data_IF_935747921235
#
_entry.id   IF_935747921235
#
_cell.length_a   1.000
_cell.length_b   1.000
_cell.length_c   1.000
_cell.angle_alpha   90.00
_cell.angle_beta   90.00
_cell.angle_gamma   90.00
#
_symmetry.space_group_name_H-M   'P 1'
#
loop_
_entity.id
_entity.type
_entity.pdbx_description
1 polymer ?
#
# COMPACT_ATOMS: atom_id res chain seq x y z
N UNK A 1 0.02 44.67 4.72
CA UNK A 1 -1.16 44.13 4.82
C UNK A 1 -1.86 43.46 3.84
N UNK A 2 -1.31 42.14 3.25
CA UNK A 2 -2.33 41.38 2.76
C UNK A 2 -2.38 40.06 3.13
N UNK A 3 -3.67 39.63 3.73
CA UNK A 3 -4.25 38.45 3.96
C UNK A 3 -3.78 37.11 3.01
N UNK A 4 -3.16 36.22 3.27
CA UNK A 4 -3.51 35.40 2.31
C UNK A 4 -4.33 34.21 3.76
N UNK A 5 -5.64 34.31 3.21
CA UNK A 5 -6.50 33.58 3.94
C UNK A 5 -6.33 32.54 2.67
N UNK A 6 -5.92 31.69 2.88
CA UNK A 6 -6.09 30.28 1.82
C UNK A 6 -6.56 29.15 2.68
N UNK A 7 -7.62 28.79 3.02
CA UNK A 7 -7.99 27.37 3.65
C UNK A 7 -7.81 26.00 2.26
N UNK A 8 -6.88 25.40 2.44
CA UNK A 8 -6.67 24.45 1.54
C UNK A 8 -8.24 23.84 1.42
N UNK A 9 -8.72 24.10 0.63
CA UNK A 9 -10.05 23.49 0.11
C UNK A 9 -9.85 22.41 -1.10
N UNK A 10 -9.70 21.14 -0.72
CA UNK A 10 -9.23 20.13 -1.90
C UNK A 10 -10.22 20.25 -3.09
N UNK A 11 -10.22 21.57 -4.39
CA UNK A 11 -11.31 21.44 -5.08
C UNK A 11 -10.25 21.08 -6.13
N UNK A 12 -10.62 20.21 -6.81
CA UNK A 12 -10.79 19.43 -8.27
C UNK A 12 -12.22 19.38 -8.44
N UNK A 13 -12.67 20.72 -8.55
CA UNK A 13 -13.26 20.86 -10.23
C UNK A 13 -12.90 20.94 -11.50
N UNK A 14 -12.91 20.04 -12.06
CA UNK A 14 -12.70 19.41 -13.57
C UNK A 14 -13.88 19.20 -14.01
N UNK A 15 -14.86 19.75 -14.63
CA UNK A 15 -16.08 19.99 -15.37
C UNK A 15 -15.94 18.09 -15.94
N UNK A 16 -14.93 17.53 -17.10
CA UNK A 16 -15.09 16.20 -17.61
C UNK A 16 -13.95 15.58 -16.93
N UNK A 17 -13.68 15.22 -16.04
CA UNK A 17 -12.54 14.07 -15.89
C UNK A 17 -13.58 12.84 -15.70
N UNK A 18 -13.69 11.62 -16.42
CA UNK A 18 -13.51 10.53 -16.10
C UNK A 18 -12.48 9.74 -15.18
N UNK A 19 -12.13 9.67 -14.03
CA UNK A 19 -11.13 9.69 -13.38
C UNK A 19 -11.42 8.28 -13.27
N UNK A 20 -10.60 6.77 -14.37
CA UNK A 20 -10.77 5.64 -13.92
C UNK A 20 -9.37 5.52 -13.42
N UNK A 21 -9.62 5.73 -11.74
CA UNK A 21 -9.36 5.49 -10.72
C UNK A 21 -8.10 4.25 -10.22
N UNK A 22 -8.86 3.35 -11.31
CA UNK A 22 -7.63 1.53 -10.96
C UNK A 22 -7.83 0.83 -12.14
N UNK A 23 -6.77 0.79 -12.97
CA UNK A 23 -6.26 0.27 -14.12
C UNK A 23 -6.21 -1.36 -13.72
N UNK A 24 -6.87 -2.56 -13.84
CA UNK A 24 -6.69 -3.46 -13.26
C UNK A 24 -5.93 -4.05 -14.24
N UNK A 25 -4.81 -5.02 -14.20
CA UNK A 25 -3.66 -5.19 -15.21
C UNK A 25 -4.17 -6.51 -16.56
N UNK A 26 -5.50 -6.36 -16.26
CA UNK A 26 -6.31 -7.35 -17.52
C UNK A 26 -6.66 -6.42 -17.92
N UNK A 27 -6.60 -5.24 -17.92
CA UNK A 27 -7.22 -4.04 -19.74
C UNK A 27 -5.78 -4.24 -20.41
N UNK A 28 -4.86 -4.33 -20.24
CA UNK A 28 -3.75 -4.58 -20.70
C UNK A 28 -3.37 -6.32 -21.55
N UNK A 29 -4.77 -6.70 -21.20
CA UNK A 29 -4.61 -8.38 -22.12
C UNK A 29 -5.09 -7.84 -23.55
N UNK A 30 -5.89 -6.79 -23.67
CA UNK A 30 -6.62 -6.51 -24.81
C UNK A 30 -6.44 -5.21 -25.17
N UNK A 31 -6.40 -5.30 -26.97
CA UNK A 31 -6.19 -4.08 -27.86
C UNK A 31 -7.28 -2.85 -27.14
N UNK A 32 -8.18 -3.14 -26.86
CA UNK A 32 -9.65 -2.41 -25.97
C UNK A 32 -9.11 -0.78 -25.92
N UNK A 33 -8.50 -1.20 -24.81
CA UNK A 33 -8.00 -0.02 -23.71
C UNK A 33 -7.47 0.97 -24.94
N UNK A 34 -6.34 0.65 -25.96
CA UNK A 34 -5.31 1.48 -27.14
C UNK A 34 -6.76 2.16 -28.03
N UNK A 35 -7.83 1.20 -28.51
CA UNK A 35 -8.71 1.61 -29.28
C UNK A 35 -9.45 2.78 -28.70
N UNK A 36 -10.14 2.21 -27.28
CA UNK A 36 -10.46 3.73 -26.14
C UNK A 36 -9.59 5.10 -26.40
N UNK A 37 -8.74 4.84 -25.53
CA UNK A 37 -7.75 5.70 -25.51
C UNK A 37 -7.56 6.72 -26.95
N UNK A 38 -7.48 5.71 -28.06
CA UNK A 38 -7.74 6.69 -29.08
C UNK A 38 -8.28 7.23 -29.72
N UNK A 39 -9.90 7.30 -29.46
CA UNK A 39 -11.33 7.29 -29.63
C UNK A 39 -11.09 9.00 -28.73
N UNK A 40 -11.13 8.82 -27.60
CA UNK A 40 -11.01 9.58 -26.53
C UNK A 40 -10.21 10.52 -26.76
N UNK A 41 -8.68 10.39 -26.81
CA UNK A 41 -8.24 11.52 -27.18
C UNK A 41 -8.20 12.36 -28.59
N UNK A 42 -8.85 11.77 -29.58
CA UNK A 42 -9.20 12.79 -30.55
C UNK A 42 -10.50 14.22 -30.13
N UNK A 43 -11.01 13.55 -28.82
CA UNK A 43 -12.06 14.87 -28.35
C UNK A 43 -11.42 15.63 -27.06
N UNK A 44 -10.66 15.02 -26.16
CA UNK A 44 -10.17 15.64 -25.39
C UNK A 44 -8.86 14.81 -24.80
N UNK A 45 -8.39 16.00 -23.74
CA UNK A 45 -6.38 15.36 -23.40
C UNK A 45 -6.71 14.42 -22.80
N UNK A 46 -5.85 13.26 -22.47
CA UNK A 46 -5.99 12.36 -21.99
C UNK A 46 -4.75 12.28 -21.23
N UNK A 47 -4.56 11.86 -19.55
CA UNK A 47 -3.85 12.17 -18.74
C UNK A 47 -3.58 10.80 -18.19
N UNK A 48 -2.94 9.92 -18.58
CA UNK A 48 -2.39 8.91 -17.89
C UNK A 48 -1.42 8.66 -16.65
N UNK A 49 -1.55 8.65 -15.24
CA UNK A 49 -0.75 8.61 -14.63
C UNK A 49 -0.30 6.84 -14.07
N UNK A 50 0.47 6.35 -13.96
CA UNK A 50 0.84 5.03 -13.80
C UNK A 50 1.58 5.65 -12.01
N UNK A 51 1.17 5.27 -11.12
CA UNK A 51 1.57 4.92 -9.45
C UNK A 51 2.35 3.77 -9.32
N UNK A 52 4.11 3.85 -8.46
CA UNK A 52 4.39 2.80 -8.71
C UNK A 52 5.06 1.85 -10.27
N UNK A 53 5.08 1.86 -11.13
CA UNK A 53 5.73 1.65 -12.19
C UNK A 53 6.43 0.09 -11.65
N UNK A 54 7.41 0.58 -11.06
CA UNK A 54 8.43 -0.16 -10.41
C UNK A 54 8.06 -2.06 -10.45
N UNK A 55 6.66 -1.87 -9.80
CA UNK A 55 5.95 -3.37 -9.41
C UNK A 55 5.32 -3.67 -10.62
N UNK A 56 5.52 -3.01 -11.56
CA UNK A 56 4.84 -4.05 -13.43
C UNK A 56 5.84 -4.64 -13.62
N UNK A 57 5.18 -6.30 -14.06
CA UNK A 57 6.14 -7.01 -14.78
C UNK A 57 6.45 -6.89 -15.99
N UNK A 58 8.20 -6.86 -16.26
CA UNK A 58 8.78 -6.15 -17.48
C UNK A 58 7.77 -6.30 -19.01
N UNK A 59 7.45 -7.93 -19.38
CA UNK A 59 6.33 -7.91 -20.04
C UNK A 59 5.26 -7.16 -20.34
N UNK A 60 4.52 -6.39 -19.02
CA UNK A 60 3.32 -5.20 -18.92
C UNK A 60 4.06 -3.94 -19.12
N UNK A 61 5.40 -4.02 -19.28
CA UNK A 61 6.04 -2.53 -18.81
C UNK A 61 6.25 -2.35 -20.68
N UNK A 62 6.60 -3.03 -21.09
CA UNK A 62 7.30 -3.37 -22.42
C UNK A 62 5.76 -3.07 -23.60
N UNK A 63 5.15 -3.74 -23.34
CA UNK A 63 3.88 -3.98 -24.05
C UNK A 63 3.17 -2.12 -24.13
N UNK A 64 3.27 -1.80 -22.87
CA UNK A 64 2.32 -0.55 -22.44
C UNK A 64 3.10 0.69 -23.07
N UNK A 65 4.68 0.57 -22.73
CA UNK A 65 5.65 1.64 -23.88
C UNK A 65 4.67 1.24 -25.17
N UNK A 66 5.40 0.28 -25.71
CA UNK A 66 4.87 -0.10 -27.07
C UNK A 66 3.56 0.37 -27.41
N UNK A 67 2.68 0.08 -27.23
CA UNK A 67 1.71 0.54 -27.46
C UNK A 67 1.54 1.90 -27.07
N UNK A 68 1.55 2.18 -26.00
CA UNK A 68 1.60 4.16 -25.87
C UNK A 68 2.29 4.29 -27.26
N UNK A 69 3.18 4.17 -27.51
CA UNK A 69 3.48 4.91 -28.91
C UNK A 69 3.18 5.28 -29.92
N UNK A 70 2.13 4.00 -30.32
CA UNK A 70 1.20 4.30 -30.96
C UNK A 70 -0.10 5.39 -30.85
N UNK A 71 -0.57 5.85 -30.13
CA UNK A 71 -1.44 7.14 -29.39
C UNK A 71 -0.79 8.26 -30.42
N UNK A 72 -2.18 8.66 -30.95
CA UNK A 72 -1.80 10.24 -31.20
C UNK A 72 -1.18 11.14 -30.17
N UNK A 73 -1.39 12.34 -31.19
CA UNK A 73 -1.28 13.74 -30.43
C UNK A 73 -2.83 14.16 -29.22
N UNK A 74 -2.59 14.49 -27.88
CA UNK A 74 -4.15 14.41 -26.80
C UNK A 74 -3.62 13.56 -26.14
N UNK A 75 -2.69 12.78 -25.73
CA UNK A 75 -2.02 11.89 -24.71
C UNK A 75 -1.19 12.45 -23.87
N UNK A 76 -0.35 12.63 -22.84
CA UNK A 76 -0.14 12.76 -21.49
C UNK A 76 0.10 11.37 -20.57
N UNK A 77 1.45 11.04 -20.48
CA UNK A 77 2.23 9.54 -19.49
C UNK A 77 2.43 11.08 -18.67
N UNK A 78 2.21 10.26 -17.31
CA UNK A 78 3.47 10.71 -16.03
C UNK A 78 3.56 8.97 -15.46
N UNK A 79 4.60 9.03 -14.74
CA UNK A 79 5.35 7.82 -14.89
C UNK A 79 5.84 8.17 -13.21
N UNK A 80 4.89 7.62 -12.58
CA UNK A 80 5.96 7.41 -10.48
C UNK A 80 6.59 6.22 -10.39
N UNK A 81 8.00 6.35 -9.95
CA UNK A 81 8.01 5.60 -9.63
C UNK A 81 9.36 5.63 -8.48
N UNK A 82 10.19 4.62 -7.44
CA UNK A 82 10.63 4.77 -6.26
C UNK A 82 12.21 3.95 -7.30
N UNK A 83 12.81 5.19 -6.93
CA UNK A 83 14.50 4.51 -7.24
C UNK A 83 15.60 3.97 -6.49
N UNK A 84 16.47 3.51 -5.96
CA UNK A 84 17.63 3.71 -5.03
C UNK A 84 18.02 4.66 -5.81
N UNK A 85 19.09 5.10 -5.24
CA UNK A 85 20.35 6.67 -5.49
C UNK A 85 21.34 5.48 -6.37
N UNK A 86 21.57 4.10 -6.58
CA UNK A 86 22.46 3.69 -7.21
C UNK A 86 22.00 3.47 -8.87
N UNK A 87 20.91 3.55 -9.21
CA UNK A 87 20.40 3.69 -10.68
C UNK A 87 19.99 4.95 -10.96
N UNK A 88 21.15 5.78 -11.54
CA UNK A 88 21.11 7.24 -12.00
C UNK A 88 20.93 7.15 -12.76
N UNK A 89 20.66 5.75 -13.63
CA UNK A 89 20.07 5.28 -14.93
C UNK A 89 18.59 5.59 -14.78
N UNK A 90 17.86 6.92 -14.95
CA UNK A 90 16.41 6.66 -15.56
C UNK A 90 16.38 5.64 -16.35
N UNK A 91 16.07 4.05 -15.94
CA UNK A 91 15.20 3.08 -16.69
C UNK A 91 14.84 3.50 -18.08
N UNK A 92 15.18 4.28 -19.20
CA UNK A 92 14.86 4.52 -20.13
C UNK A 92 13.44 3.09 -20.45
N UNK A 93 12.27 4.59 -20.58
CA UNK A 93 11.27 3.91 -21.07
C UNK A 93 11.89 3.19 -22.13
N UNK A 94 12.28 1.44 -22.23
CA UNK A 94 12.93 0.91 -23.37
C UNK A 94 12.33 1.62 -25.14
N UNK A 95 11.10 1.52 -24.81
CA UNK A 95 10.82 1.72 -26.42
C UNK A 95 9.67 2.81 -26.48
N UNK A 96 9.51 3.78 -25.51
CA UNK A 96 8.90 5.26 -25.89
C UNK A 96 9.94 6.98 -26.29
N UNK A 97 10.24 5.95 -27.54
CA UNK A 97 10.96 7.18 -28.54
C UNK A 97 10.25 8.20 -28.96
N UNK A 98 9.11 8.14 -29.30
CA UNK A 98 7.99 9.58 -29.70
C UNK A 98 7.95 10.46 -28.42
N UNK A 99 8.34 10.67 -27.59
CA UNK A 99 8.12 11.13 -26.20
C UNK A 99 9.21 11.68 -25.52
N UNK A 100 9.39 12.99 -25.57
CA UNK A 100 10.69 13.97 -24.36
C UNK A 100 10.05 13.88 -23.22
N UNK A 101 10.87 12.82 -22.49
CA UNK A 101 10.83 12.69 -20.75
C UNK A 101 10.90 13.81 -20.45
N UNK A 102 9.80 14.35 -19.35
CA UNK A 102 10.55 15.53 -18.33
C UNK A 102 11.12 14.73 -17.12
N UNK A 103 11.65 15.17 -16.68
CA UNK A 103 12.02 14.06 -15.45
C UNK A 103 11.89 14.90 -14.02
N UNK A 104 11.54 14.61 -13.37
CA UNK A 104 11.14 15.64 -11.71
C UNK A 104 12.13 14.64 -10.64
N UNK A 105 13.27 14.69 -10.29
CA UNK A 105 13.51 13.99 -9.29
C UNK A 105 13.11 14.33 -8.10
N UNK A 106 12.04 13.89 -7.10
CA UNK A 106 11.43 14.24 -5.61
C UNK A 106 12.67 13.99 -4.87
N UNK A 107 13.45 14.87 -3.99
CA UNK A 107 14.42 14.29 -2.60
C UNK A 107 13.43 14.29 -1.64
N UNK A 108 14.39 13.65 -0.89
CA UNK A 108 14.19 14.17 0.93
C UNK A 108 14.00 15.61 0.88
N UNK A 109 12.94 16.10 1.89
CA UNK A 109 13.30 17.54 2.00
C UNK A 109 14.86 17.51 2.69
N UNK A 110 14.82 19.03 2.55
CA UNK A 110 16.20 19.53 3.18
C UNK A 110 15.77 20.16 4.50
N UNK A 111 16.57 20.39 5.48
CA UNK A 111 16.68 20.93 6.80
C UNK A 111 15.90 21.79 6.37
N UNK A 112 15.96 22.98 6.36
CA UNK A 112 15.15 23.66 6.32
C UNK A 112 14.10 23.82 5.51
N UNK A 113 13.53 22.94 4.38
CA UNK A 113 12.24 22.79 3.74
C UNK A 113 11.06 22.24 4.97
N UNK A 114 12.07 21.03 5.64
CA UNK A 114 11.32 20.89 6.84
C UNK A 114 10.93 21.43 7.63
N UNK A 115 11.61 22.31 8.49
CA UNK A 115 11.35 23.52 9.24
C UNK A 115 10.30 24.42 8.86
N UNK A 116 10.56 24.61 7.72
CA UNK A 116 9.42 25.55 7.02
C UNK A 116 7.89 24.91 7.19
N UNK A 117 7.91 23.71 6.86
CA UNK A 117 6.80 22.63 6.23
C UNK A 117 6.37 22.57 7.86
N UNK A 118 7.05 22.28 9.19
CA UNK A 118 6.32 22.03 10.24
C UNK A 118 5.85 23.72 10.98
N UNK A 119 6.36 24.39 10.59
CA UNK A 119 6.15 26.29 10.88
C UNK A 119 4.67 26.22 10.43
N UNK A 120 4.72 25.84 9.22
CA UNK A 120 3.74 26.11 8.47
C UNK A 120 2.26 25.04 9.33
N UNK A 121 2.57 24.31 9.65
CA UNK A 121 1.12 23.17 10.79
C UNK A 121 1.39 23.39 12.18
N UNK A 122 2.51 24.31 12.96
CA UNK A 122 2.44 24.18 14.37
C UNK A 122 3.70 25.68 14.43
N UNK A 123 2.99 26.99 14.86
CA UNK A 123 3.13 28.13 14.74
C UNK A 123 4.48 28.70 15.96
N UNK A 124 4.28 27.37 17.10
CA UNK A 124 5.64 27.77 17.82
C UNK A 124 6.13 26.44 18.61
N UNK A 125 6.92 25.88 17.59
CA UNK A 125 8.34 24.98 17.56
C UNK A 125 9.23 25.54 17.79
N UNK A 126 10.11 25.43 18.74
CA UNK A 126 11.55 26.00 18.84
C UNK A 126 12.49 25.33 18.17
N UNK A 127 13.75 26.14 17.69
CA UNK A 127 14.46 25.53 16.97
C UNK A 127 14.77 24.12 17.48
N UNK A 128 15.70 24.20 18.65
CA UNK A 128 15.69 22.84 19.02
C UNK A 128 14.84 21.39 18.89
N UNK A 129 13.38 21.64 19.15
CA UNK A 129 12.80 20.82 18.78
C UNK A 129 12.67 20.16 17.18
N UNK A 130 12.68 21.37 16.46
CA UNK A 130 12.54 21.64 15.01
C UNK A 130 13.76 20.74 14.36
N UNK A 131 14.93 21.13 15.05
CA UNK A 131 16.52 20.27 14.65
C UNK A 131 16.09 19.08 15.39
N UNK A 132 15.74 18.54 16.43
CA UNK A 132 15.21 16.91 16.55
C UNK A 132 14.73 16.12 15.77
N UNK A 133 13.51 17.19 15.32
CA UNK A 133 13.07 16.07 14.10
C UNK A 133 13.09 16.19 13.23
N UNK A 134 14.13 16.68 12.68
CA UNK A 134 15.02 16.72 10.96
C UNK A 134 16.12 15.56 11.34
N UNK A 135 17.11 15.63 12.69
CA UNK A 135 17.81 14.45 12.88
C UNK A 135 17.19 13.46 13.16
N UNK A 136 15.28 12.98 13.61
CA UNK A 136 15.13 11.96 13.64
C UNK A 136 14.29 11.23 11.98
N UNK A 137 13.90 12.02 11.49
CA UNK A 137 13.11 12.04 10.14
C UNK A 137 14.20 11.87 8.52
N UNK A 138 15.23 12.69 8.76
CA UNK A 138 16.07 13.25 7.68
C UNK A 138 15.38 13.30 6.53
N UNK A 139 14.70 14.02 6.18
CA UNK A 139 13.88 14.85 5.85
C UNK A 139 12.43 13.80 4.94
N UNK A 140 12.30 12.77 5.21
CA UNK A 140 11.17 11.70 5.19
C UNK A 140 9.77 11.99 5.32
N UNK A 141 9.27 12.71 4.49
CA UNK A 141 7.84 13.85 4.53
C UNK A 141 6.76 12.60 5.17
N UNK A 142 6.19 10.94 5.00
CA UNK A 142 5.89 10.35 5.99
C UNK A 142 6.13 10.57 7.46
N UNK A 143 7.35 10.09 7.70
CA UNK A 143 8.05 10.22 9.35
C UNK A 143 7.57 11.56 9.90
N UNK A 144 7.86 12.92 8.88
CA UNK A 144 7.64 14.44 9.98
C UNK A 144 5.99 14.26 10.06
N UNK A 145 5.34 14.09 8.95
CA UNK A 145 3.81 13.59 9.23
C UNK A 145 3.35 13.17 10.62
N UNK A 146 4.01 11.88 10.53
CA UNK A 146 3.72 10.99 12.12
C UNK A 146 3.55 12.10 12.75
N UNK A 147 5.04 12.58 13.10
CA UNK A 147 5.38 13.61 14.40
C UNK A 147 4.45 14.78 14.01
N UNK A 148 4.04 15.79 12.93
CA UNK A 148 3.58 16.60 13.17
C UNK A 148 2.02 16.12 13.94
N UNK A 149 1.40 15.11 13.37
CA UNK A 149 0.25 14.46 13.61
C UNK A 149 0.18 14.56 15.63
N UNK A 150 1.03 13.91 15.82
CA UNK A 150 0.91 13.65 17.30
C UNK A 150 1.70 15.40 17.95
N UNK A 151 2.39 16.42 17.47
CA UNK A 151 2.37 17.25 18.35
C UNK A 151 1.67 18.42 18.06
N UNK A 152 0.57 18.18 16.89
CA UNK A 152 -0.51 18.96 16.72
C UNK A 152 -1.49 19.30 17.73
N UNK A 153 -1.62 18.38 18.81
CA UNK A 153 -2.56 17.62 19.57
C UNK A 153 -1.47 18.27 21.02
N UNK A 154 -0.74 17.85 21.26
CA UNK A 154 0.45 18.11 21.76
C UNK A 154 1.90 18.24 21.79
N UNK A 155 2.43 19.96 21.98
CA UNK A 155 3.76 20.45 20.96
C UNK A 155 4.57 20.10 22.08
N UNK A 156 4.19 19.88 22.90
CA UNK A 156 4.94 19.21 23.88
C UNK A 156 5.55 17.40 24.54
N UNK A 157 4.88 17.25 23.34
CA UNK A 157 5.09 16.02 23.32
C UNK A 157 6.63 14.83 22.67
N UNK A 158 6.85 13.77 23.52
CA UNK A 158 8.26 13.51 23.44
C UNK A 158 8.24 13.14 21.91
N UNK A 159 9.70 13.40 21.41
CA UNK A 159 9.40 13.21 20.00
C UNK A 159 10.31 11.19 20.09
N UNK A 160 9.61 10.56 18.72
CA UNK A 160 10.22 9.26 18.70
C UNK A 160 10.44 9.16 16.92
N UNK A 161 10.98 8.25 17.30
CA UNK A 161 10.85 7.54 15.42
C UNK A 161 9.85 6.40 15.53
N UNK A 162 9.55 5.59 14.21
CA UNK A 162 8.16 5.21 14.22
C UNK A 162 8.63 4.15 15.53
N UNK A 163 9.37 3.56 15.43
CA UNK A 163 9.85 1.64 16.17
C UNK A 163 9.86 2.23 17.56
N UNK A 164 10.31 3.95 18.49
CA UNK A 164 9.94 4.08 19.64
C UNK A 164 8.51 4.07 19.89
N UNK A 165 7.78 4.65 18.55
CA UNK A 165 6.39 4.52 18.69
C UNK A 165 5.81 3.47 19.15
N UNK A 166 5.89 2.33 18.38
CA UNK A 166 5.45 1.59 18.09
C UNK A 166 5.70 0.72 19.54
N UNK A 167 6.76 0.21 20.14
CA UNK A 167 7.25 0.03 21.34
C UNK A 167 6.20 0.73 22.82
N UNK A 168 5.71 1.88 22.50
CA UNK A 168 4.66 2.32 23.15
C UNK A 168 3.16 2.10 23.32
N UNK A 169 2.71 1.17 21.53
CA UNK A 169 2.00 1.24 21.53
C UNK A 169 1.16 0.51 22.82
N UNK A 170 -0.07 0.19 22.92
CA UNK A 170 -0.66 -1.17 23.44
C UNK A 170 -1.31 -2.14 22.52
N UNK A 171 -0.88 -3.51 23.25
CA UNK A 171 -1.00 -4.61 22.14
C UNK A 171 -1.98 -4.92 21.15
N UNK A 172 -3.37 -3.92 21.60
CA UNK A 172 -4.12 -4.05 20.08
C UNK A 172 -3.57 -3.35 19.11
N UNK A 173 -2.95 -2.28 19.18
CA UNK A 173 -2.83 -1.63 17.98
C UNK A 173 -1.24 -2.24 17.53
N UNK A 174 -0.48 -2.62 18.44
CA UNK A 174 0.31 -3.59 17.65
C UNK A 174 0.31 -4.11 17.38
N UNK A 175 -0.80 -4.99 17.44
CA UNK A 175 -1.26 -6.25 16.04
C UNK A 175 -2.08 -5.71 15.24
N UNK A 176 -2.84 -4.95 15.23
CA UNK A 176 -3.28 -4.08 14.28
C UNK A 176 -2.64 -3.78 12.91
N UNK A 177 -1.28 -3.02 13.92
CA UNK A 177 -0.25 -2.93 12.59
C UNK A 177 0.54 -4.06 12.20
N UNK A 178 0.83 -4.87 13.18
CA UNK A 178 1.77 -5.99 12.71
C UNK A 178 1.20 -6.84 11.35
N UNK A 179 -0.35 -6.99 11.26
CA UNK A 179 -0.93 -7.71 11.01
C UNK A 179 -1.41 -6.63 9.25
N UNK A 180 -1.39 -5.54 9.64
CA UNK A 180 -1.46 -4.66 8.48
C UNK A 180 0.27 -4.55 7.42
N UNK A 181 1.36 -4.99 8.14
CA UNK A 181 2.81 -4.96 7.72
C UNK A 181 2.76 -6.12 7.14
N UNK A 182 1.98 -7.36 7.66
CA UNK A 182 1.95 -8.74 6.94
C UNK A 182 1.49 -9.14 5.50
N UNK A 183 0.39 -8.00 5.57
CA UNK A 183 -0.39 -7.65 4.73
C UNK A 183 -0.51 -6.72 3.76
N UNK A 184 0.74 -5.95 3.09
CA UNK A 184 0.45 -4.67 2.40
C UNK A 184 -0.13 -4.16 1.07
N UNK A 185 -1.27 -5.29 1.08
CA UNK A 185 -2.33 -5.07 0.14
C UNK A 185 -3.59 -4.49 1.32
N UNK A 186 -3.37 -4.89 2.14
CA UNK A 186 -4.58 -4.64 3.43
C UNK A 186 -5.44 -5.78 3.68
N UNK A 187 -6.00 -5.54 5.15
CA UNK A 187 -6.53 -6.85 5.80
C UNK A 187 -7.57 -6.46 5.55
N UNK A 188 -9.09 -7.39 5.50
CA UNK A 188 -10.06 -7.07 5.86
C UNK A 188 -10.68 -6.66 7.47
N UNK A 189 -11.15 -5.95 8.14
CA UNK A 189 -11.70 -4.99 9.28
C UNK A 189 -11.79 -6.20 10.49
N UNK A 190 -12.63 -6.81 9.55
CA UNK A 190 -13.63 -7.84 10.28
C UNK A 190 -13.02 -8.91 10.73
N UNK A 191 -11.81 -9.21 9.72
CA UNK A 191 -11.29 -10.63 10.05
C UNK A 191 -9.89 -10.14 10.98
N UNK A 192 -9.04 -8.62 10.82
CA UNK A 192 -8.74 -8.68 11.98
C UNK A 192 -9.23 -7.90 13.13
N UNK A 193 -10.76 -7.41 13.61
CA UNK A 193 -11.37 -7.13 14.46
C UNK A 193 -11.43 -8.60 15.25
N UNK A 194 -11.73 -9.74 14.54
CA UNK A 194 -12.07 -11.14 15.16
C UNK A 194 -11.04 -11.97 15.51
N UNK A 195 -10.15 -11.32 14.88
CA UNK A 195 -8.40 -12.37 15.42
C UNK A 195 -8.40 -11.72 16.59
N UNK A 196 -8.30 -9.90 16.81
CA UNK A 196 -7.66 -9.92 17.71
C UNK A 196 -8.55 -9.41 19.11
N UNK A 197 -10.00 -9.62 19.04
CA UNK A 197 -11.14 -10.46 19.97
C UNK A 197 -10.57 -11.70 20.22
N UNK A 198 -10.19 -12.86 19.45
CA UNK A 198 -10.04 -14.09 19.70
C UNK A 198 -8.91 -14.42 20.63
N UNK A 199 -7.95 -12.96 20.62
CA UNK A 199 -6.82 -12.93 21.82
C UNK A 199 -6.35 -11.72 23.20
N UNK A 200 -7.51 -11.54 22.64
CA UNK A 200 -7.79 -10.63 24.19
C UNK A 200 -9.48 -10.51 24.52
N UNK A 201 -9.48 -9.99 25.94
CA UNK A 201 -10.72 -10.26 26.33
C UNK A 201 -11.97 -9.43 25.64
N UNK A 202 -13.19 -9.83 26.03
CA UNK A 202 -14.46 -9.79 25.29
C UNK A 202 -15.13 -8.03 25.44
N UNK A 203 -14.55 -7.29 26.04
CA UNK A 203 -14.93 -6.11 26.27
C UNK A 203 -14.16 -5.02 25.64
N UNK A 204 -12.93 -5.37 24.57
CA UNK A 204 -12.00 -4.31 24.92
C UNK A 204 -12.70 -3.69 23.52
N UNK A 205 -12.48 -2.17 23.06
CA UNK A 205 -12.81 -1.90 21.75
C UNK A 205 -11.99 -1.65 20.34
N UNK A 206 -11.96 -2.59 20.08
CA UNK A 206 -11.01 -2.67 18.67
C UNK A 206 -11.35 -1.54 17.85
N UNK A 207 -12.41 -1.36 17.69
CA UNK A 207 -12.60 0.05 16.84
C UNK A 207 -12.39 1.62 17.49
N UNK A 208 -11.91 2.11 18.78
CA UNK A 208 -11.42 2.62 19.00
C UNK A 208 -9.56 2.90 18.71
N UNK A 209 -9.27 1.76 19.07
CA UNK A 209 -8.05 1.28 18.78
C UNK A 209 -7.43 1.79 17.72
N UNK A 210 -8.37 0.85 16.38
CA UNK A 210 -8.46 1.19 15.04
C UNK A 210 -7.99 2.84 14.84
N UNK A 211 -9.10 3.76 15.17
CA UNK A 211 -9.51 5.44 14.59
C UNK A 211 -8.18 5.84 15.49
N UNK A 212 -7.87 5.29 16.73
CA UNK A 212 -6.29 5.78 16.92
C UNK A 212 -5.18 5.71 15.81
N UNK A 213 -4.71 4.80 15.26
CA UNK A 213 -4.06 4.15 14.52
C UNK A 213 -4.11 5.21 13.55
N UNK A 214 -5.56 5.48 12.74
CA UNK A 214 -5.65 6.08 11.65
C UNK A 214 -5.99 7.52 11.80
N UNK A 215 -6.27 8.01 13.11
CA UNK A 215 -6.07 9.78 13.22
C UNK A 215 -4.31 9.63 13.67
N UNK A 216 -3.44 9.02 13.69
CA UNK A 216 -2.14 9.12 13.69
C UNK A 216 -1.61 9.30 12.70
N UNK A 217 -2.12 8.64 11.46
CA UNK A 217 -1.31 8.22 10.31
C UNK A 217 -0.84 6.87 9.84
N UNK A 218 -0.77 6.64 11.23
CA UNK A 218 0.04 4.39 10.72
C UNK A 218 -1.11 3.78 9.58
N UNK A 219 -2.24 4.15 9.54
CA UNK A 219 -3.28 3.30 8.58
C UNK A 219 -4.22 3.91 8.14
N UNK A 220 -5.01 3.21 6.99
CA UNK A 220 -6.08 3.92 6.44
C UNK A 220 -7.08 2.86 6.11
N UNK A 221 -8.18 3.49 5.81
CA UNK A 221 -9.19 2.13 5.27
C UNK A 221 -9.02 2.39 3.62
N UNK A 222 -9.23 1.45 3.06
CA UNK A 222 -9.29 1.37 1.38
C UNK A 222 -9.85 -0.05 0.86
N UNK A 223 -10.36 0.35 -0.01
CA UNK A 223 -10.48 -1.23 -1.01
C UNK A 223 -11.91 -0.86 -1.62
N UNK A 224 -12.11 -1.35 -2.68
CA UNK A 224 -13.96 -1.53 -3.46
C UNK A 224 -14.88 -1.20 -2.20
N UNK A 225 -15.32 -2.37 -1.48
CA UNK A 225 -16.22 -1.85 -0.21
C UNK A 225 -15.37 -1.19 0.60
N UNK A 226 -14.15 -0.49 1.10
CA UNK A 226 -13.82 0.22 1.99
C UNK A 226 -14.07 -0.38 3.20
N UNK A 227 -12.92 -1.58 3.17
CA UNK A 227 -13.35 -2.27 3.87
C UNK A 227 -12.19 -3.01 4.53
N UNK A 228 -10.58 -2.72 3.93
CA UNK A 228 -9.65 -3.39 4.52
C UNK A 228 -8.47 -2.12 5.18
N UNK A 229 -7.95 -2.36 5.99
CA UNK A 229 -6.83 -1.89 6.98
C UNK A 229 -5.55 -1.96 6.13
N UNK A 230 -4.97 -1.11 5.66
CA UNK A 230 -3.57 -0.82 4.70
C UNK A 230 -2.82 0.21 6.04
N UNK A 231 -1.74 -0.43 5.68
CA UNK A 231 -0.36 0.74 6.13
C UNK A 231 -0.39 1.81 5.34
N UNK A 232 -0.43 3.15 6.25
CA UNK A 232 -0.21 4.36 5.05
C UNK A 232 1.02 4.42 4.66
N UNK A 233 2.29 4.13 4.85
CA UNK A 233 3.50 3.69 3.90
C UNK A 233 4.80 2.86 4.07
N UNK A 234 5.02 2.75 3.23
CA UNK A 234 6.29 1.29 3.22
C UNK A 234 7.35 1.45 4.60
N UNK A 235 7.84 2.83 4.90
CA UNK A 235 8.38 3.16 5.99
C UNK A 235 8.17 2.80 7.05
N UNK A 236 6.66 2.77 6.96
CA UNK A 236 6.12 2.25 8.26
C UNK A 236 6.27 0.79 8.72
N UNK A 237 5.90 0.32 7.53
CA UNK A 237 6.43 -1.75 7.43
C UNK A 237 7.47 -2.01 7.94
N UNK A 238 8.58 -1.23 6.78
CA UNK A 238 10.05 -1.71 7.40
C UNK A 238 10.30 -0.96 8.83
N UNK A 239 10.07 0.38 9.17
CA UNK A 239 10.59 0.06 10.88
C UNK A 239 9.79 -0.84 11.57
N UNK A 240 8.52 -1.18 11.48
CA UNK A 240 7.93 -2.36 12.50
C UNK A 240 8.81 -3.50 12.31
N UNK A 241 8.93 -4.72 10.96
CA UNK A 241 8.99 -5.35 10.50
C UNK A 241 10.50 -5.39 11.06
N UNK A 242 11.19 -4.48 10.94
CA UNK A 242 12.41 -4.34 11.02
C UNK A 242 13.10 -4.61 12.39
N UNK A 243 12.04 -3.81 13.28
CA UNK A 243 12.09 -3.67 14.78
C UNK A 243 11.66 -4.45 15.69
N UNK A 244 10.23 -5.37 14.53
CA UNK A 244 10.00 -6.48 15.86
C UNK A 244 10.72 -7.56 15.72
N UNK A 245 11.23 -8.18 17.03
CA UNK A 245 11.79 -9.32 17.02
C UNK A 245 11.49 -10.74 16.56
N UNK A 246 12.65 -11.59 15.95
CA UNK A 246 11.71 -12.30 15.14
C UNK A 246 10.50 -13.79 16.04
N UNK A 247 10.83 -13.52 17.45
CA UNK A 247 9.85 -14.60 17.94
C UNK A 247 8.65 -14.06 18.26
N UNK A 248 7.97 -12.59 18.09
CA UNK A 248 7.24 -12.24 18.28
C UNK A 248 6.46 -12.03 17.42
N UNK A 249 7.15 -11.77 16.14
CA UNK A 249 7.00 -11.69 14.50
C UNK A 249 6.19 -12.96 14.31
N UNK A 250 6.92 -14.31 14.56
CA UNK A 250 6.56 -15.62 14.28
C UNK A 250 5.13 -16.06 15.13
N UNK A 251 4.99 -15.10 16.82
CA UNK A 251 4.11 -15.90 17.41
C UNK A 251 2.51 -15.32 17.09
N UNK A 252 2.37 -14.04 16.70
CA UNK A 252 1.47 -13.74 16.01
C UNK A 252 1.04 -13.74 14.71
N UNK A 253 2.28 -13.90 14.10
CA UNK A 253 1.59 -14.98 12.47
C UNK A 253 1.08 -16.25 12.72
N UNK A 254 1.75 -17.17 13.30
CA UNK A 254 1.29 -18.32 13.50
C UNK A 254 -0.01 -18.90 14.50
N UNK A 255 -0.13 -17.41 15.34
CA UNK A 255 -1.99 -17.61 15.99
C UNK A 255 -2.74 -16.75 14.80
N UNK A 256 -2.26 -16.29 13.93
CA UNK A 256 -2.70 -15.45 12.89
C UNK A 256 -3.32 -16.82 11.53
N UNK A 257 -2.31 -18.05 11.30
CA UNK A 257 -2.52 -18.91 10.51
C UNK A 257 -3.22 -20.14 11.15
N UNK A 258 -3.65 -20.07 12.33
CA UNK A 258 -4.58 -20.66 13.23
C UNK A 258 -6.09 -20.18 13.03
N UNK A 259 -5.86 -18.57 13.71
CA UNK A 259 -7.29 -18.14 13.17
C UNK A 259 -7.69 -18.39 12.01
N UNK A 260 -6.96 -18.08 10.93
CA UNK A 260 -7.52 -18.34 9.43
C UNK A 260 -7.84 -19.71 8.93
N UNK A 261 -7.80 -20.45 9.49
CA UNK A 261 -7.54 -22.11 9.20
C UNK A 261 -8.90 -22.00 9.78
N UNK A 262 -9.23 -21.98 11.43
CA UNK A 262 -10.29 -22.14 11.94
C UNK A 262 -12.05 -21.36 11.21
N UNK A 263 -11.05 -20.20 10.82
CA UNK A 263 -12.59 -19.31 10.02
C UNK A 263 -12.47 -20.48 8.62
N UNK A 264 -11.90 -20.69 8.13
CA UNK A 264 -12.09 -21.51 6.55
C UNK A 264 -12.70 -22.63 6.87
N UNK A 265 -12.69 -23.23 7.82
CA UNK A 265 -13.15 -24.55 8.53
C UNK A 265 -14.69 -24.39 8.73
N UNK A 266 -14.86 -23.08 8.89
CA UNK A 266 -16.26 -22.66 9.67
C UNK A 266 -17.60 -22.06 8.37
N UNK A 267 -16.91 -21.26 7.42
CA UNK A 267 -17.39 -20.10 6.51
C UNK A 267 -17.90 -21.30 5.20
N UNK A 268 -17.55 -22.44 5.10
CA UNK A 268 -17.88 -23.04 3.89
C UNK A 268 -17.41 -22.25 2.83
N UNK A 269 -18.16 -22.90 1.34
CA UNK A 269 -17.73 -22.84 0.64
C UNK A 269 -18.34 -21.62 -0.14
N UNK A 270 -18.07 -20.03 -0.39
CA UNK A 270 -18.32 -19.16 -0.79
C UNK A 270 -17.13 -18.14 -1.60
N UNK A 271 -17.44 -16.96 -1.44
CA UNK A 271 -16.62 -15.91 -2.51
C UNK A 271 -15.56 -15.74 -1.03
N UNK A 272 -16.06 -15.48 0.01
CA UNK A 272 -15.02 -15.18 1.23
C UNK A 272 -14.02 -16.14 1.58
N UNK A 273 -13.88 -17.22 1.08
CA UNK A 273 -13.40 -18.17 1.71
C UNK A 273 -12.02 -18.51 0.65
N UNK A 274 -11.70 -17.89 -1.11
CA UNK A 274 -10.68 -17.70 -1.84
C UNK A 274 -10.30 -16.52 -1.29
N UNK A 275 -10.60 -15.18 -0.85
CA UNK A 275 -9.94 -14.52 0.26
C UNK A 275 -8.57 -14.79 0.90
N UNK A 276 -9.80 -15.82 2.20
CA UNK A 276 -8.96 -16.53 3.78
C UNK A 276 -8.23 -16.99 3.07
N UNK A 277 -8.05 -18.40 2.01
CA UNK A 277 -7.40 -19.28 1.77
C UNK A 277 -5.64 -18.51 1.15
N UNK A 278 -6.04 -17.45 0.49
CA UNK A 278 -5.34 -16.32 -0.04
C UNK A 278 -4.33 -15.64 0.89
N UNK A 279 -5.14 -15.55 2.03
CA UNK A 279 -4.35 -14.67 3.23
C UNK A 279 -3.16 -15.93 3.94
N UNK A 280 -4.06 -16.54 4.06
CA UNK A 280 -3.37 -18.11 4.83
C UNK A 280 -1.79 -18.42 3.67
N UNK A 281 -2.12 -18.65 2.40
CA UNK A 281 -0.85 -19.29 2.05
C UNK A 281 0.25 -17.84 1.94
N UNK A 282 -0.39 -16.87 1.95
CA UNK A 282 0.51 -15.33 1.94
C UNK A 282 1.46 -15.47 3.18
N UNK A 283 1.02 -16.18 4.02
CA UNK A 283 1.66 -16.15 5.70
C UNK A 283 2.74 -17.31 5.53
N UNK A 284 2.00 -18.76 5.15
CA UNK A 284 2.59 -19.88 5.14
C UNK A 284 4.11 -19.65 4.43
N UNK A 285 4.93 -20.72 5.03
CA UNK A 285 6.42 -21.25 4.71
C UNK A 285 5.68 -22.29 3.76
N UNK A 286 6.99 -22.83 3.11
CA UNK A 286 7.32 -23.87 2.46
C UNK A 286 6.23 -25.12 2.99
N UNK A 287 7.38 -25.25 4.22
CA UNK A 287 7.21 -27.01 4.47
C UNK A 287 5.74 -26.17 5.26
N UNK A 288 4.77 -25.90 6.23
CA UNK A 288 3.64 -25.41 5.72
C UNK A 288 2.27 -25.86 4.73
N UNK A 289 3.02 -24.71 3.70
CA UNK A 289 2.11 -24.75 2.40
C UNK A 289 2.05 -25.98 1.48
N UNK A 290 3.35 -27.37 1.81
CA UNK A 290 3.03 -28.93 1.41
C UNK A 290 2.28 -29.55 2.48
N UNK A 291 1.74 -29.04 3.77
CA UNK A 291 1.16 -29.85 4.49
C UNK A 291 -0.74 -29.32 4.24
N UNK A 292 -0.37 -28.15 3.61
CA UNK A 292 -1.58 -26.98 3.36
C UNK A 292 -2.76 -27.21 1.60
N UNK A 293 -1.63 -27.88 1.08
CA UNK A 293 -1.78 -28.43 -0.61
C UNK A 293 -3.56 -28.17 -1.08
N UNK A 294 -4.20 -29.19 -0.42
CA UNK A 294 -5.77 -28.83 -0.74
C UNK A 294 -6.42 -27.64 -0.59
N UNK A 295 -6.20 -26.83 0.28
CA UNK A 295 -5.87 -25.36 0.75
C UNK A 295 -5.90 -24.74 -1.12
N UNK A 296 -4.60 -24.95 -1.44
CA UNK A 296 -4.19 -24.26 -2.79
C UNK A 296 -5.01 -24.75 -3.99
N UNK A 297 -5.19 -26.20 -3.87
CA UNK A 297 -6.34 -26.42 -4.99
C UNK A 297 -7.44 -25.86 -4.81
N UNK A 298 -7.95 -26.12 -3.70
CA UNK A 298 -9.26 -25.32 -3.12
C UNK A 298 -9.50 -23.88 -4.18
N UNK A 299 -8.18 -22.87 -3.71
CA UNK A 299 -8.77 -21.38 -4.29
C UNK A 299 -7.99 -21.66 -5.96
N UNK A 300 -7.29 -22.31 -6.46
CA UNK A 300 -6.95 -22.75 -7.86
C UNK A 300 -8.41 -22.79 -8.73
N UNK A 301 -9.06 -24.00 -7.95
CA UNK A 301 -10.46 -24.18 -8.42
C UNK A 301 -11.30 -23.14 -8.32
N UNK A 302 -11.31 -22.52 -7.33
CA UNK A 302 -12.22 -20.88 -7.50
C UNK A 302 -11.91 -20.07 -8.17
N UNK A 303 -10.92 -19.51 -8.10
CA UNK A 303 -9.80 -18.90 -9.12
C UNK A 303 -10.26 -19.26 -10.54
N UNK A 304 -9.88 -20.52 -11.05
CA UNK A 304 -10.30 -20.86 -12.59
C UNK A 304 -11.59 -20.41 -13.05
N UNK A 305 -12.63 -20.81 -12.15
CA UNK A 305 -14.52 -20.94 -12.05
C UNK A 305 -14.36 -19.28 -12.68
N UNK A 306 -13.75 -18.79 -11.67
CA UNK A 306 -14.02 -17.31 -11.80
C UNK A 306 -13.15 -16.56 -13.13
N UNK A 307 -12.55 -17.35 -14.35
CA UNK A 307 -11.54 -16.56 -15.34
C UNK A 307 -10.70 -15.87 -14.37
N UNK A 308 -10.10 -16.33 -13.28
CA UNK A 308 -9.11 -15.30 -12.83
C UNK A 308 -7.76 -15.56 -13.52
N UNK A 309 -7.64 -15.73 -14.38
CA UNK A 309 -5.99 -16.40 -14.97
C UNK A 309 -4.58 -15.87 -14.76
N UNK A 310 -4.61 -14.24 -14.59
CA UNK A 310 -3.47 -13.75 -14.40
C UNK A 310 -3.65 -13.78 -12.59
N UNK A 311 -4.70 -13.89 -11.96
CA UNK A 311 -4.15 -14.43 -10.44
C UNK A 311 -3.49 -15.43 -10.38
N UNK A 312 -4.16 -16.95 -11.09
CA UNK A 312 -3.31 -17.84 -10.85
C UNK A 312 -1.77 -18.34 -11.19
N UNK A 313 -1.72 -17.11 -12.37
CA UNK A 313 -0.27 -17.48 -13.10
C UNK A 313 0.71 -16.47 -12.03
N UNK A 314 0.14 -15.64 -11.30
CA UNK A 314 0.87 -14.92 -9.74
C UNK A 314 1.37 -15.82 -8.99
N UNK A 315 0.41 -16.27 -8.63
CA UNK A 315 0.54 -17.67 -7.53
C UNK A 315 1.17 -18.61 -8.02
N UNK A 316 1.21 -18.96 -9.21
CA UNK A 316 2.22 -20.16 -9.60
C UNK A 316 3.68 -19.92 -9.19
N UNK A 317 3.85 -18.85 -9.27
CA UNK A 317 5.31 -18.43 -9.18
C UNK A 317 5.78 -18.49 -7.73
N UNK A 318 4.23 -18.38 -6.86
CA UNK A 318 4.55 -18.25 -5.47
C UNK A 318 4.71 -20.10 -4.87
N UNK A 319 4.06 -21.08 -5.88
CA UNK A 319 3.88 -22.03 -5.32
C UNK A 319 4.40 -22.94 -6.14
N UNK A 320 5.36 -22.39 -7.32
CA UNK A 320 6.36 -23.18 -7.75
C UNK A 320 6.79 -24.60 -7.23
N UNK A 321 7.51 -24.73 -6.20
CA UNK A 321 7.59 -25.59 -5.35
C UNK A 321 6.81 -26.83 -4.94
N UNK A 322 5.35 -26.45 -5.59
CA UNK A 322 4.12 -27.34 -5.00
C UNK A 322 3.24 -28.05 -6.69
N UNK A 323 3.98 -27.94 -7.44
CA UNK A 323 3.03 -27.46 -8.32
C UNK A 323 2.98 -29.27 -8.97
N UNK A 324 4.36 -29.91 -8.55
CA UNK A 324 4.02 -31.41 -8.53
C UNK A 324 3.30 -32.16 -7.77
N UNK A 325 2.57 -31.12 -6.95
CA UNK A 325 1.76 -32.03 -5.62
C UNK A 325 0.25 -31.59 -5.85
N UNK A 326 0.50 -31.13 -7.39
CA UNK A 326 -1.31 -30.52 -7.86
C UNK A 326 -1.45 -30.96 -8.49
N UNK A 327 -2.77 -31.51 -8.79
CA UNK A 327 -3.68 -32.55 -9.50
C UNK A 327 -3.60 -32.47 -11.63
#
# INVERSE_FOLDING_TARGET
MISFDTTYKKVIDYPWEEVVTEIKEGIFESDLYLRYFSHVSKKIRLNIIIDNYQFLSEDIKIKFEDDFNTLQSGVSLTIINRTTDKLKSIDKLDTLDNYTPTVLNLSYLTEDECKLLIRNKIALLDNIKLNQIWQITQGNYKEIELIINRLIDNPNSELFNISDIYDKLPDIQKNILLISSIFPAGMRKDIVFNYIKSIVDENIEVADSLKSLIDAGFVYINGDTNDKIKISHESIVNSILNHTNTSDLQLVTNNLKIYLEQTILSIGVGGELAYLIHCLINICNIKELRQNVEYIKQLLEIEYRKNSYFYIASLSKKIHHLIELLP
#
